data_IF_427751324798
#
_entry.id   IF_427751324798
#
_cell.length_a   1.000
_cell.length_b   1.000
_cell.length_c   1.000
_cell.angle_alpha   90.00
_cell.angle_beta   90.00
_cell.angle_gamma   90.00
#
_symmetry.space_group_name_H-M   'P 1'
#
loop_
_entity.id
_entity.type
_entity.pdbx_description
1 polymer ?
#
# COMPACT_ATOMS: atom_id res chain seq x y z
N UNK A 1 -15.89 4.37 -14.46
CA UNK A 1 -14.89 4.83 -14.11
C UNK A 1 -14.25 3.86 -13.75
N UNK A 2 -14.36 3.17 -12.70
CA UNK A 2 -14.06 2.02 -11.48
C UNK A 2 -13.60 0.91 -12.43
N UNK A 3 -14.31 0.71 -13.24
CA UNK A 3 -13.91 -1.06 -13.75
C UNK A 3 -12.21 -0.75 -14.95
N UNK A 4 -11.75 0.55 -15.27
CA UNK A 4 -10.49 0.55 -16.31
C UNK A 4 -9.75 0.45 -15.17
N UNK A 5 -9.47 0.98 -13.77
CA UNK A 5 -8.49 1.01 -12.54
C UNK A 5 -8.07 -0.98 -12.44
N UNK A 6 -9.22 -1.52 -12.38
CA UNK A 6 -8.69 -2.62 -11.83
C UNK A 6 -8.38 -4.00 -12.68
N UNK A 7 -8.87 -3.34 -14.20
CA UNK A 7 -7.62 -3.73 -15.28
C UNK A 7 -6.21 -3.39 -15.34
N UNK A 8 -6.11 -2.17 -15.59
CA UNK A 8 -4.97 -1.73 -15.65
C UNK A 8 -3.67 -1.80 -14.27
N UNK A 9 -4.89 -1.91 -13.04
CA UNK A 9 -4.09 -2.03 -11.63
C UNK A 9 -3.51 -3.71 -11.19
N UNK A 10 -4.17 -4.84 -12.52
CA UNK A 10 -3.52 -5.98 -12.00
C UNK A 10 -2.98 -6.39 -13.42
N UNK A 11 -2.51 -5.64 -14.55
CA UNK A 11 -1.86 -6.02 -15.16
C UNK A 11 -0.59 -5.58 -16.02
N UNK A 12 -0.76 -4.26 -15.07
CA UNK A 12 0.47 -2.92 -15.17
C UNK A 12 0.66 -2.50 -13.49
N UNK A 13 1.61 -3.20 -12.93
CA UNK A 13 2.15 -2.49 -11.54
C UNK A 13 2.86 -3.82 -10.75
N UNK A 14 3.81 -3.46 -10.02
CA UNK A 14 4.49 -4.06 -9.24
C UNK A 14 3.91 -4.58 -7.94
N UNK A 15 4.68 -5.82 -7.34
CA UNK A 15 4.18 -6.75 -6.59
C UNK A 15 5.25 -6.98 -5.15
N UNK A 16 5.66 -5.86 -4.68
CA UNK A 16 6.65 -5.53 -3.73
C UNK A 16 6.28 -6.15 -2.32
N UNK A 17 5.60 -6.90 -1.97
CA UNK A 17 5.07 -7.25 -0.54
C UNK A 17 4.56 -8.84 -0.86
N UNK A 18 3.89 -9.02 -1.92
CA UNK A 18 3.53 -10.42 -2.51
C UNK A 18 3.26 -10.55 -3.72
N UNK A 19 4.09 -11.62 -4.27
CA UNK A 19 3.52 -11.73 -6.24
C UNK A 19 3.25 -12.94 -6.17
N UNK A 20 2.50 -13.65 -5.49
CA UNK A 20 1.55 -14.98 -5.15
C UNK A 20 0.61 -14.27 -5.52
N UNK A 21 0.15 -13.14 -5.11
CA UNK A 21 -1.58 -12.98 -5.20
C UNK A 21 -1.44 -11.98 -6.23
N UNK A 22 -2.63 -11.69 -7.02
CA UNK A 22 -3.33 -10.72 -8.20
C UNK A 22 -3.06 -9.91 -8.11
N UNK A 23 -3.84 -8.44 -6.88
CA UNK A 23 -3.44 -7.20 -6.65
C UNK A 23 -1.64 -6.90 -6.67
N UNK A 24 -1.98 -5.60 -7.20
CA UNK A 24 -0.42 -5.30 -7.61
C UNK A 24 -0.39 -3.58 -6.84
N UNK A 25 0.53 -2.89 -6.99
CA UNK A 25 1.02 -1.21 -6.70
C UNK A 25 0.99 -0.68 -8.10
N UNK A 26 0.22 0.18 -8.21
CA UNK A 26 0.24 1.56 -8.65
C UNK A 26 0.24 3.16 -8.94
N UNK A 27 0.99 3.28 -8.62
CA UNK A 27 1.55 4.63 -8.35
C UNK A 27 0.58 5.87 -9.13
N UNK A 28 0.55 5.58 -10.56
CA UNK A 28 -0.40 6.30 -11.23
C UNK A 28 -1.97 6.13 -10.62
N UNK A 29 -2.34 5.18 -10.49
CA UNK A 29 -3.68 4.64 -9.91
C UNK A 29 -3.69 5.59 -8.32
N UNK A 30 -2.87 5.56 -7.57
CA UNK A 30 -2.64 6.41 -6.04
C UNK A 30 -3.42 7.52 -6.28
N UNK A 31 -2.16 8.07 -7.44
CA UNK A 31 -2.94 9.70 -7.80
C UNK A 31 -4.16 10.20 -8.19
N UNK A 32 -4.79 9.16 -8.78
CA UNK A 32 -6.43 9.36 -9.25
C UNK A 32 -6.71 8.39 -8.39
N UNK A 33 -6.70 7.83 -7.82
CA UNK A 33 -7.96 7.09 -6.55
C UNK A 33 -7.95 7.01 -4.87
N UNK A 34 -7.14 8.32 -4.60
CA UNK A 34 -7.35 9.07 -3.67
C UNK A 34 -6.29 7.84 -2.22
N UNK A 35 -5.56 7.44 -2.83
CA UNK A 35 -4.77 6.05 -2.19
C UNK A 35 -4.72 4.31 -2.65
N UNK A 36 -5.98 3.95 -2.77
CA UNK A 36 -6.36 2.92 -3.33
C UNK A 36 -5.16 2.27 -4.26
N UNK A 37 -4.53 2.93 -4.97
CA UNK A 37 -3.07 2.35 -5.70
C UNK A 37 -2.34 1.34 -4.74
N UNK A 38 -2.65 1.35 -3.68
CA UNK A 38 -1.67 0.19 -2.97
C UNK A 38 -1.98 -1.15 -2.51
N UNK A 39 -2.68 -1.55 -3.32
CA UNK A 39 -3.58 -2.94 -3.63
C UNK A 39 -2.52 -4.12 -3.08
N UNK A 40 -1.40 -3.79 -3.60
CA UNK A 40 -0.18 -5.21 -3.26
C UNK A 40 -0.37 -5.01 -1.47
N UNK A 41 0.10 -3.81 -0.71
CA UNK A 41 0.24 -3.44 0.34
C UNK A 41 -1.09 -3.71 1.11
N UNK A 42 -2.44 -3.31 0.51
CA UNK A 42 -3.76 -3.90 1.63
C UNK A 42 -3.68 -4.72 1.49
N UNK A 43 -3.78 -5.47 0.96
CA UNK A 43 -4.11 -7.20 0.39
C UNK A 43 -3.37 -8.13 1.17
N UNK A 44 -1.43 -7.98 1.60
CA UNK A 44 -0.99 -8.13 2.36
C UNK A 44 -1.20 -7.29 4.10
N UNK A 45 -1.44 -6.49 4.10
CA UNK A 45 -1.66 -6.39 5.45
C UNK A 45 -3.00 -5.37 5.63
N UNK A 46 -4.19 -6.24 5.41
CA UNK A 46 -5.49 -5.76 5.06
C UNK A 46 -5.78 -5.04 6.57
N UNK A 47 -5.05 -5.07 7.94
CA UNK A 47 -5.13 -4.63 9.53
C UNK A 47 -4.39 -3.21 9.48
N UNK A 48 -3.67 -2.58 8.83
CA UNK A 48 -3.32 -1.36 8.43
C UNK A 48 -4.42 -0.29 7.73
N UNK A 49 -4.30 0.21 8.90
CA UNK A 49 -5.25 1.57 8.85
C UNK A 49 -4.74 2.50 7.92
N UNK A 50 -3.35 2.68 7.45
CA UNK A 50 -3.03 3.24 6.40
C UNK A 50 -3.40 3.08 4.69
N UNK A 51 -3.45 2.06 5.07
CA UNK A 51 -3.49 1.02 3.52
C UNK A 51 -2.30 0.86 2.53
N UNK A 52 -0.94 1.78 2.64
CA UNK A 52 0.03 1.83 2.34
C UNK A 52 1.26 1.61 3.57
N UNK A 53 2.47 1.62 3.07
CA UNK A 53 3.40 1.25 3.32
C UNK A 53 4.26 3.11 4.21
N UNK A 54 4.53 3.40 5.84
CA UNK A 54 3.82 4.23 6.72
C UNK A 54 5.38 5.19 5.53
N UNK A 55 5.09 6.36 5.57
CA UNK A 55 5.74 7.63 4.52
C UNK A 55 5.18 7.87 3.21
N UNK A 56 4.36 6.81 2.74
CA UNK A 56 3.77 7.26 1.26
C UNK A 56 3.07 8.51 1.26
N UNK A 57 3.34 9.94 0.46
CA UNK A 57 3.17 10.79 0.52
C UNK A 57 1.53 11.01 -0.27
N UNK A 58 0.91 10.25 -1.26
CA UNK A 58 0.06 10.28 -1.63
C UNK A 58 -1.22 9.21 -1.31
N UNK A 59 -1.02 9.34 -0.10
CA UNK A 59 -2.40 8.46 0.65
C UNK A 59 -3.34 9.36 1.38
N UNK A 60 -3.60 9.84 0.92
CA UNK A 60 -5.48 10.70 0.75
C UNK A 60 -6.07 10.72 2.14
N UNK A 61 -6.04 9.35 2.04
CA UNK A 61 -7.53 8.48 2.47
C UNK A 61 -6.48 8.22 3.82
N UNK A 62 -5.23 8.33 4.14
CA UNK A 62 -4.71 7.97 5.45
C UNK A 62 -4.96 9.42 6.17
N UNK A 63 -4.73 10.74 5.22
CA UNK A 63 -5.34 12.24 6.00
C UNK A 63 -6.14 12.31 6.61
N UNK A 64 -6.68 11.65 6.44
CA UNK A 64 -8.69 12.70 6.57
C UNK A 64 -8.56 11.48 7.59
N UNK A 65 -7.76 10.42 8.02
CA UNK A 65 -7.93 9.56 9.41
C UNK A 65 -7.02 9.91 10.45
N UNK A 66 -6.32 10.30 10.02
CA UNK A 66 -5.06 11.05 10.81
C UNK A 66 -5.98 12.52 11.32
N UNK A 67 -6.67 13.21 10.47
CA UNK A 67 -7.29 14.13 10.82
C UNK A 67 -8.47 14.19 11.87
N UNK A 68 -8.67 13.25 11.40
CA UNK A 68 -10.34 12.14 12.56
C UNK A 68 -9.60 12.13 13.84
N UNK A 69 -8.38 11.62 14.11
CA UNK A 69 -7.22 11.20 15.30
C UNK A 69 -7.41 12.37 15.57
N UNK A 70 -6.66 13.19 15.40
CA UNK A 70 -6.20 14.64 15.77
C UNK A 70 -7.74 15.44 16.29
N UNK A 71 -8.93 15.28 15.96
CA UNK A 71 -9.68 15.92 16.99
C UNK A 71 -10.61 14.81 17.82
N UNK A 72 -10.02 13.41 17.70
CA UNK A 72 -10.81 12.21 18.89
C UNK A 72 -11.52 11.71 18.41
N UNK A 73 -12.11 11.32 16.83
CA UNK A 73 -12.90 10.91 16.29
C UNK A 73 -12.63 9.68 15.57
N UNK A 74 -11.25 9.24 15.79
CA UNK A 74 -10.51 7.62 15.86
C UNK A 74 -9.69 8.05 16.73
N UNK A 75 -9.54 6.39 16.63
CA UNK A 75 -8.46 6.16 17.99
C UNK A 75 -8.33 4.64 17.30
N UNK A 76 -6.89 3.99 18.14
CA UNK A 76 -6.89 2.82 18.23
C UNK A 76 -6.34 2.66 16.51
N UNK A 77 -5.38 3.18 16.42
CA UNK A 77 -5.39 3.28 14.41
C UNK A 77 -4.00 1.95 14.67
N UNK A 78 -4.40 1.18 13.53
CA UNK A 78 -3.62 0.09 13.51
C UNK A 78 -2.28 -0.17 12.46
N UNK A 79 -0.80 -0.12 12.63
CA UNK A 79 -0.21 0.01 11.58
C UNK A 79 0.75 -1.18 11.56
N UNK A 80 1.38 -1.69 10.82
CA UNK A 80 2.18 -2.97 10.62
C UNK A 80 3.88 -2.22 11.05
N UNK A 81 4.44 -2.97 11.82
CA UNK A 81 6.15 -2.80 11.99
C UNK A 81 6.77 -2.84 10.69
N UNK A 82 7.48 -1.89 10.73
CA UNK A 82 8.54 -2.10 9.53
C UNK A 82 9.74 -3.55 9.41
N UNK A 83 9.55 -4.10 10.35
CA UNK A 83 10.35 -5.30 10.12
C UNK A 83 9.10 -6.69 10.02
N UNK A 84 8.25 -6.71 9.93
CA UNK A 84 7.00 -7.47 10.03
C UNK A 84 6.72 -6.98 8.43
N UNK A 85 7.09 -5.65 7.69
CA UNK A 85 7.03 -5.30 6.46
C UNK A 85 8.02 -5.98 5.43
N UNK A 86 9.09 -5.95 5.98
CA UNK A 86 10.51 -6.24 5.32
C UNK A 86 10.57 -8.14 5.28
N UNK A 87 10.06 -9.03 6.29
CA UNK A 87 10.15 -10.26 6.65
C UNK A 87 8.96 -10.66 5.76
N UNK A 88 7.76 -10.19 5.49
CA UNK A 88 6.71 -10.52 4.44
C UNK A 88 7.29 -10.29 2.81
N UNK A 89 8.40 -8.89 2.24
CA UNK A 89 8.77 -8.84 1.27
C UNK A 89 9.42 -9.74 1.04
N UNK A 90 10.52 -10.22 2.24
CA UNK A 90 12.11 -11.17 1.80
C UNK A 90 11.24 -12.62 1.53
N UNK A 91 9.94 -13.06 1.80
CA UNK A 91 9.20 -13.91 1.87
C UNK A 91 8.46 -14.36 0.47
N UNK A 92 7.55 -13.28 0.46
CA UNK A 92 6.56 -13.34 -0.58
C UNK A 92 6.92 -12.36 -2.18
N UNK A 93 7.55 -11.17 -1.73
CA UNK A 93 7.59 -9.96 -2.13
C UNK A 93 8.53 -10.33 -3.84
N UNK A 94 8.29 -9.66 -4.76
CA UNK A 94 9.06 -9.62 -6.25
C UNK A 94 10.02 -8.75 -5.26
N UNK A 95 11.48 -9.54 -5.21
CA UNK A 95 12.92 -8.92 -5.24
C UNK A 95 13.81 -8.23 -6.38
N UNK A 96 12.63 -8.32 -7.40
CA UNK A 96 13.46 -7.09 -8.29
C UNK A 96 13.50 -5.64 -8.02
N UNK A 97 12.99 -5.28 -6.82
CA UNK A 97 12.92 -3.89 -6.48
C UNK A 97 13.78 -3.77 -5.68
N UNK A 98 14.88 -4.79 -4.66
CA UNK A 98 15.74 -4.52 -3.56
C UNK A 98 17.33 -3.80 -4.43
N UNK A 99 17.17 -4.02 -5.74
CA UNK A 99 18.63 -3.83 -6.44
C UNK A 99 18.49 -2.16 -6.17
N UNK A 100 18.14 -1.52 -5.72
CA UNK A 100 18.17 0.15 -6.03
C UNK A 100 18.01 0.77 -4.25
N UNK A 101 18.37 0.62 -3.39
CA UNK A 101 18.37 0.91 -2.03
C UNK A 101 19.41 0.72 -1.36
N UNK A 102 20.53 0.12 -2.15
CA UNK A 102 21.83 -0.25 -0.95
C UNK A 102 23.28 0.40 -1.75
N UNK A 103 22.92 1.24 -2.29
CA UNK A 103 24.13 2.42 -2.84
C UNK A 103 24.00 3.58 -2.47
#
# INVERSE_FOLDING_TARGET
MAWCVNSLAHIWGSRPYDETIGPSENAFVVMGTVGEGYHNYHHAFPHDYATAELGSPLNVSKWIIDLCAMVGLAYDLKTVSKEAILQRRKRTGNLQHLNHHDD
#
